data_IF_440973610664
#
_entry.id   IF_440973610664
#
_cell.length_a   1.000
_cell.length_b   1.000
_cell.length_c   1.000
_cell.angle_alpha   90.00
_cell.angle_beta   90.00
_cell.angle_gamma   90.00
#
_symmetry.space_group_name_H-M   'P 1'
#
loop_
_entity.id
_entity.type
_entity.pdbx_description
1 polymer ?
#
# COMPACT_ATOMS: atom_id res chain seq x y z
N UNK A 1 -11.94 22.74 13.87
CA UNK A 1 -12.45 22.58 12.63
C UNK A 1 -11.25 21.57 12.08
N UNK A 2 -11.75 20.10 12.23
CA UNK A 2 -10.61 19.40 11.63
C UNK A 2 -10.25 19.12 9.73
N UNK A 3 -10.05 19.26 8.72
CA UNK A 3 -9.53 19.43 8.05
C UNK A 3 -9.36 17.88 7.49
N UNK A 4 -10.54 16.66 6.96
CA UNK A 4 -10.68 15.16 6.39
C UNK A 4 -10.12 15.65 5.09
N UNK A 5 -8.53 15.12 5.21
CA UNK A 5 -8.11 14.80 3.76
C UNK A 5 -8.48 13.84 2.87
N UNK A 6 -9.33 14.59 2.13
CA UNK A 6 -9.89 13.85 0.92
C UNK A 6 -9.19 12.80 0.24
N UNK A 7 -8.58 11.85 0.58
CA UNK A 7 -7.73 11.22 -0.40
C UNK A 7 -8.68 10.39 -1.66
N UNK A 8 -8.64 11.12 -2.82
CA UNK A 8 -9.39 10.75 -4.03
C UNK A 8 -8.98 9.66 -4.38
N UNK A 9 -9.69 8.47 -5.12
CA UNK A 9 -8.78 7.54 -5.86
C UNK A 9 -9.58 7.52 -7.47
N UNK A 10 -8.06 7.82 -8.00
CA UNK A 10 -8.50 8.16 -9.48
C UNK A 10 -8.52 6.39 -9.99
N UNK A 11 -9.83 6.17 -10.42
CA UNK A 11 -9.83 4.62 -11.61
C UNK A 11 -9.11 5.05 -12.91
N UNK A 12 -8.02 4.90 -13.16
CA UNK A 12 -7.92 5.08 -14.85
C UNK A 12 -8.26 3.54 -15.32
N UNK A 13 -9.56 3.83 -16.60
CA UNK A 13 -9.42 2.91 -17.23
C UNK A 13 -8.83 2.52 -18.39
N UNK A 14 -8.00 1.23 -17.94
CA UNK A 14 -6.86 0.77 -19.02
C UNK A 14 -7.54 0.21 -20.52
N UNK A 15 -7.10 1.44 -21.40
CA UNK A 15 -7.95 1.01 -23.19
C UNK A 15 -6.10 -0.16 -23.41
N UNK A 16 -6.57 -0.94 -23.77
CA UNK A 16 -5.70 -2.06 -23.70
C UNK A 16 -4.43 -1.55 -25.34
N UNK A 17 -3.12 -1.29 -24.43
CA UNK A 17 -2.01 -1.11 -25.16
C UNK A 17 -1.45 -1.95 -25.58
N UNK A 18 -1.58 -2.40 -26.65
CA UNK A 18 -0.76 -4.04 -27.02
C UNK A 18 0.46 -3.82 -26.94
N UNK A 19 1.25 -4.52 -26.58
CA UNK A 19 2.87 -4.54 -26.23
C UNK A 19 3.63 -4.65 -27.08
N UNK A 20 3.69 -3.55 -28.06
CA UNK A 20 5.10 -3.51 -29.15
C UNK A 20 6.25 -3.09 -28.68
N UNK A 21 7.22 -3.60 -28.73
CA UNK A 21 8.95 -3.88 -28.71
C UNK A 21 9.50 -2.91 -29.02
N UNK A 22 9.52 -1.55 -28.86
CA UNK A 22 9.96 -0.03 -29.13
C UNK A 22 10.73 0.55 -28.33
N UNK A 23 11.39 1.45 -28.07
CA UNK A 23 12.27 2.12 -27.59
C UNK A 23 11.57 3.06 -25.87
N UNK A 24 11.76 2.64 -24.65
CA UNK A 24 11.01 3.31 -23.76
C UNK A 24 9.96 4.41 -24.05
N UNK A 25 8.49 4.07 -24.41
CA UNK A 25 7.68 4.87 -24.71
C UNK A 25 6.97 5.83 -23.16
N UNK A 26 7.60 6.73 -22.59
CA UNK A 26 7.00 7.45 -21.15
C UNK A 26 5.73 7.35 -21.65
N UNK A 27 5.14 6.77 -21.08
CA UNK A 27 3.62 7.06 -21.45
C UNK A 27 3.17 8.64 -20.85
N UNK A 28 1.94 8.88 -21.60
CA UNK A 28 1.60 10.36 -21.33
C UNK A 28 1.30 10.42 -19.90
N UNK A 29 0.99 9.36 -19.54
CA UNK A 29 0.45 9.37 -17.83
C UNK A 29 1.71 9.78 -16.89
N UNK A 30 2.73 9.07 -17.56
CA UNK A 30 3.77 9.33 -15.94
C UNK A 30 5.01 11.21 -16.29
N UNK A 31 4.44 11.35 -17.53
CA UNK A 31 4.84 13.15 -17.66
C UNK A 31 4.16 13.61 -17.26
N UNK A 32 2.69 13.42 -17.17
CA UNK A 32 1.78 14.67 -16.43
C UNK A 32 2.02 14.12 -14.94
N UNK A 33 2.38 13.14 -14.16
CA UNK A 33 2.99 12.96 -12.88
C UNK A 33 3.99 13.74 -12.44
N UNK A 34 4.98 13.62 -13.20
CA UNK A 34 6.05 14.74 -13.49
C UNK A 34 5.86 16.18 -13.28
N UNK A 35 5.17 16.36 -14.42
CA UNK A 35 4.72 17.65 -14.19
C UNK A 35 3.75 18.04 -13.12
N UNK A 36 2.55 18.11 -12.50
CA UNK A 36 2.24 17.80 -11.32
C UNK A 36 3.26 17.42 -10.44
N UNK A 37 4.47 17.08 -9.65
CA UNK A 37 5.19 16.66 -8.85
C UNK A 37 4.73 15.64 -7.60
N UNK A 38 4.08 14.69 -8.73
CA UNK A 38 3.51 13.49 -8.06
C UNK A 38 3.71 12.12 -7.82
N UNK A 39 3.60 11.61 -7.38
CA UNK A 39 4.54 10.46 -6.96
C UNK A 39 3.10 9.20 -7.17
N UNK A 40 3.51 8.17 -7.80
CA UNK A 40 2.62 7.42 -7.86
C UNK A 40 2.69 6.01 -6.98
N UNK A 41 1.92 5.68 -5.87
CA UNK A 41 1.77 5.18 -4.57
C UNK A 41 0.66 4.15 -4.91
N UNK A 42 1.14 2.85 -4.43
CA UNK A 42 -0.10 1.89 -4.54
C UNK A 42 -1.38 2.29 -3.22
N UNK A 43 -2.16 1.88 -4.06
CA UNK A 43 -3.67 1.81 -2.97
C UNK A 43 -3.45 1.85 -1.74
N UNK A 44 -3.79 2.26 -0.32
CA UNK A 44 -3.64 1.79 1.11
C UNK A 44 -5.10 0.66 0.86
N UNK A 45 -4.40 -0.26 1.35
CA UNK A 45 -5.26 -1.34 1.30
C UNK A 45 -6.01 -1.37 2.95
N UNK A 46 -7.21 -0.77 2.88
CA UNK A 46 -8.10 -0.76 4.41
C UNK A 46 -8.47 -2.00 4.37
N UNK A 47 -9.17 -2.17 5.37
CA UNK A 47 -10.10 -3.11 5.31
C UNK A 47 -11.62 -2.06 6.13
N UNK A 48 -12.35 -2.40 5.12
CA UNK A 48 -13.92 -1.38 5.19
C UNK A 48 -13.95 -1.50 6.88
N UNK A 49 -14.24 -0.87 7.42
CA UNK A 49 -14.59 -0.72 8.62
C UNK A 49 -16.53 0.06 8.77
N UNK A 50 -17.79 -0.88 9.44
CA UNK A 50 -18.74 -0.16 8.93
C UNK A 50 -18.55 1.36 9.64
N UNK A 51 -19.28 2.22 9.54
CA UNK A 51 -19.75 4.01 10.18
C UNK A 51 -19.87 3.76 11.70
N UNK A 52 -20.17 2.53 12.44
CA UNK A 52 -20.40 2.16 13.49
C UNK A 52 -19.11 1.76 14.31
N UNK A 53 -18.31 0.71 13.86
CA UNK A 53 -16.83 0.40 13.69
C UNK A 53 -16.30 1.95 14.04
N UNK A 54 -16.13 2.80 12.88
CA UNK A 54 -15.34 4.08 13.06
C UNK A 54 -15.57 4.75 14.28
N UNK A 55 -16.77 5.36 14.83
CA UNK A 55 -17.64 6.14 15.58
C UNK A 55 -16.66 5.32 16.98
N UNK A 56 -17.00 4.65 17.04
CA UNK A 56 -16.41 3.58 18.72
C UNK A 56 -15.02 3.39 18.77
N UNK A 57 -14.40 3.12 17.75
CA UNK A 57 -12.80 3.39 17.49
C UNK A 57 -12.25 4.83 18.22
N UNK A 58 -13.30 5.50 17.34
CA UNK A 58 -13.16 7.25 17.39
C UNK A 58 -12.98 7.77 18.81
N UNK A 59 -14.07 7.31 19.93
CA UNK A 59 -14.53 7.42 20.63
C UNK A 59 -14.00 6.87 21.56
N UNK A 60 -12.93 5.47 21.49
CA UNK A 60 -12.35 4.79 22.35
C UNK A 60 -10.60 5.60 22.39
N UNK A 61 -10.40 6.37 21.05
CA UNK A 61 -8.64 6.47 21.37
C UNK A 61 -9.20 8.41 22.13
N UNK A 62 -10.06 9.28 22.21
CA UNK A 62 -10.38 10.36 22.32
C UNK A 62 -10.58 10.19 23.92
N UNK A 63 -11.30 9.53 24.73
CA UNK A 63 -11.31 8.79 26.12
C UNK A 63 -10.13 8.63 26.48
N UNK A 64 -9.10 8.10 25.73
CA UNK A 64 -7.36 7.60 26.13
C UNK A 64 -6.51 8.69 25.34
N UNK A 65 -6.93 9.47 24.58
CA UNK A 65 -5.50 10.44 23.60
C UNK A 65 -5.12 11.27 25.34
N UNK A 66 -4.80 11.25 25.97
CA UNK A 66 -4.13 11.63 27.26
C UNK A 66 -3.97 11.03 28.29
N UNK A 67 -3.56 9.67 27.95
CA UNK A 67 -3.41 8.59 29.17
C UNK A 67 -1.66 9.03 29.37
N UNK A 68 -1.32 9.08 30.41
CA UNK A 68 -0.37 8.46 30.99
C UNK A 68 0.54 7.51 30.93
N UNK A 69 1.52 7.23 30.95
CA UNK A 69 2.22 5.67 31.43
C UNK A 69 2.16 5.10 32.06
N UNK A 70 1.94 5.68 33.27
CA UNK A 70 0.96 4.94 34.29
C UNK A 70 -0.62 4.07 33.94
N UNK A 71 -0.83 5.12 33.42
CA UNK A 71 -2.17 4.03 32.85
C UNK A 71 -2.25 2.80 31.99
N UNK A 72 -1.42 3.19 30.54
CA UNK A 72 -0.91 2.47 29.81
C UNK A 72 -0.61 0.86 30.14
N UNK A 73 0.23 1.03 31.35
CA UNK A 73 1.07 -0.31 32.14
C UNK A 73 -0.11 -0.93 32.60
N UNK A 74 -1.25 -0.06 32.94
CA UNK A 74 -2.24 -1.48 33.64
C UNK A 74 -2.76 -2.03 32.80
N UNK A 75 -2.63 -1.58 31.27
CA UNK A 75 -3.53 -2.72 30.77
C UNK A 75 -3.03 -4.10 29.77
N UNK A 76 -3.09 -5.02 30.16
CA UNK A 76 -2.68 -6.14 29.38
C UNK A 76 -3.44 -6.30 28.03
N UNK A 77 -2.85 -6.73 26.85
CA UNK A 77 -2.99 -7.02 25.81
C UNK A 77 -3.14 -8.25 25.32
N UNK A 78 -4.00 -8.83 24.85
CA UNK A 78 -4.03 -10.44 24.43
C UNK A 78 -4.96 -10.12 22.71
N UNK A 79 -3.67 -11.02 21.90
CA UNK A 79 -4.62 -11.50 20.71
C UNK A 79 -3.26 -12.57 19.72
N UNK A 80 -4.06 -13.49 19.03
CA UNK A 80 -3.58 -14.81 18.16
C UNK A 80 -3.39 -14.00 17.09
N UNK A 81 -1.71 -14.31 16.87
CA UNK A 81 -1.09 -14.47 15.33
C UNK A 81 -1.11 -15.48 15.04
N UNK A 82 -1.17 -15.69 13.98
CA UNK A 82 -0.59 -16.68 12.58
C UNK A 82 1.07 -16.19 12.26
N UNK A 83 1.55 -17.45 12.57
CA UNK A 83 3.41 -17.06 11.80
C UNK A 83 3.67 -18.09 10.83
N UNK A 84 3.51 -17.18 9.67
CA UNK A 84 4.02 -18.11 8.87
C UNK A 84 5.81 -18.31 8.56
N UNK A 85 5.92 -19.27 8.11
CA UNK A 85 7.68 -19.89 8.12
C UNK A 85 8.51 -19.84 7.03
N UNK A 86 7.26 -19.06 6.05
CA UNK A 86 7.93 -18.81 4.96
C UNK A 86 6.96 -17.73 3.84
N UNK A 87 7.68 -16.86 3.37
CA UNK A 87 6.74 -15.71 2.85
C UNK A 87 5.71 -16.25 1.95
N UNK A 88 4.71 -15.92 1.96
CA UNK A 88 3.21 -15.95 1.36
C UNK A 88 2.97 -15.99 -0.01
N UNK A 89 3.74 -15.17 -0.55
CA UNK A 89 3.71 -13.57 -1.81
C UNK A 89 3.92 -14.41 -2.78
N UNK A 90 4.31 -15.34 -2.49
CA UNK A 90 5.08 -16.46 -3.80
C UNK A 90 5.46 -15.74 -4.40
N UNK A 91 6.75 -14.89 -4.34
CA UNK A 91 7.47 -13.54 -5.15
C UNK A 91 8.57 -13.76 -4.60
N UNK A 92 9.47 -13.90 -5.54
CA UNK A 92 10.85 -13.94 -5.19
C UNK A 92 11.39 -12.23 -5.82
N UNK A 93 11.94 -11.59 -5.15
CA UNK A 93 12.23 -10.33 -5.44
C UNK A 93 13.40 -10.81 -6.14
N UNK A 94 13.90 -10.24 -7.20
CA UNK A 94 15.51 -10.58 -7.84
C UNK A 94 15.58 -8.98 -8.06
N UNK A 95 16.84 -8.60 -7.62
CA UNK A 95 17.62 -7.49 -7.80
C UNK A 95 18.50 -7.99 -9.02
N UNK A 96 18.34 -7.20 -10.26
CA UNK A 96 19.07 -7.28 -11.25
C UNK A 96 19.69 -6.22 -11.62
N UNK A 97 20.76 -6.07 -11.71
CA UNK A 97 21.73 -4.72 -12.16
C UNK A 97 21.31 -4.59 -13.69
N UNK A 98 20.76 -3.48 -13.93
CA UNK A 98 20.74 -3.01 -15.31
C UNK A 98 21.85 -3.55 -16.34
N UNK A 99 21.21 -5.02 -17.61
CA UNK A 99 22.07 -4.81 -18.68
C UNK A 99 22.48 -5.92 -18.35
N UNK A 100 22.34 -7.35 -17.65
CA UNK A 100 22.57 -8.27 -18.23
C UNK A 100 21.56 -9.72 -18.68
N UNK A 101 21.31 -9.97 -19.68
CA UNK A 101 20.35 -10.79 -19.86
C UNK A 101 19.67 -11.66 -19.14
N UNK A 102 18.48 -11.95 -18.65
CA UNK A 102 18.04 -12.59 -17.59
C UNK A 102 17.96 -14.19 -18.21
N UNK A 103 19.03 -14.79 -16.75
CA UNK A 103 19.47 -16.47 -16.94
C UNK A 103 17.74 -17.05 -16.92
N UNK A 104 17.16 -17.28 -18.32
CA UNK A 104 16.08 -18.01 -18.20
C UNK A 104 15.64 -19.27 -17.86
N UNK A 105 16.69 -19.59 -16.89
CA UNK A 105 16.44 -20.72 -15.43
C UNK A 105 15.32 -20.48 -14.49
N UNK A 106 15.20 -18.89 -14.04
CA UNK A 106 13.90 -18.70 -13.33
C UNK A 106 12.88 -18.81 -13.85
N UNK A 107 13.05 -18.58 -15.31
CA UNK A 107 11.76 -18.25 -16.31
C UNK A 107 10.39 -19.80 -16.70
N UNK A 108 10.96 -21.18 -16.14
CA UNK A 108 10.48 -22.49 -16.17
C UNK A 108 10.10 -22.93 -14.98
N UNK A 109 9.23 -22.49 -13.85
CA UNK A 109 9.44 -23.23 -12.87
C UNK A 109 8.15 -22.90 -12.40
#
# INVERSE_FOLDING_TARGET
MHEYIHRFSVRYRSTDSTFTKGPYVVSNYTKRLAEGHLELRRPFRVLPFTPTHRRLRLGWCRARGNWIAAESNQVVFSDESEFNLSSDDNRVRVWSPHVERPNLAFALQ
#
